data_IF_853068504216
#
_entry.id   IF_853068504216
#
_cell.length_a   1.000
_cell.length_b   1.000
_cell.length_c   1.000
_cell.angle_alpha   90.00
_cell.angle_beta   90.00
_cell.angle_gamma   90.00
#
_symmetry.space_group_name_H-M   'P 1'
#
loop_
_entity.id
_entity.type
_entity.pdbx_description
1 polymer ?
#
# COMPACT_ATOMS: atom_id res chain seq x y z
N UNK A 1 -3.70 -30.00 -0.26
CA UNK A 1 -5.15 -29.91 0.90
C UNK A 1 -5.02 -28.65 0.91
N UNK A 2 -4.21 -27.80 1.57
CA UNK A 2 -3.81 -26.82 2.07
C UNK A 2 -4.64 -25.30 1.09
N UNK A 3 -4.15 -25.88 0.09
CA UNK A 3 -4.64 -24.85 -1.02
C UNK A 3 -6.01 -24.70 -1.79
N UNK A 4 -6.98 -25.51 -1.16
CA UNK A 4 -8.60 -25.85 -0.81
C UNK A 4 -9.21 -25.10 0.04
N UNK A 5 -8.53 -25.17 1.08
CA UNK A 5 -8.74 -24.63 2.30
C UNK A 5 -8.34 -23.06 2.32
N UNK A 6 -7.71 -22.61 2.22
CA UNK A 6 -7.19 -21.23 1.94
C UNK A 6 -7.82 -20.57 0.77
N UNK A 7 -8.37 -21.60 -0.49
CA UNK A 7 -9.00 -20.84 -1.46
C UNK A 7 -10.89 -20.55 -0.71
N UNK A 8 -11.12 -21.58 0.18
CA UNK A 8 -12.70 -21.43 0.92
C UNK A 8 -12.82 -20.27 1.58
N UNK A 9 -11.60 -20.26 2.77
CA UNK A 9 -11.26 -18.74 3.46
C UNK A 9 -11.15 -17.47 3.02
N UNK A 10 -10.24 -17.36 1.85
CA UNK A 10 -10.66 -16.39 1.26
C UNK A 10 -12.16 -16.01 0.58
N UNK A 11 -12.78 -16.76 -0.32
CA UNK A 11 -14.18 -16.85 -0.82
C UNK A 11 -15.19 -16.42 1.04
N UNK A 12 -15.23 -17.00 1.87
CA UNK A 12 -15.97 -16.68 3.15
C UNK A 12 -15.29 -14.57 3.33
N UNK A 13 -14.08 -14.52 3.63
CA UNK A 13 -13.43 -13.08 3.93
C UNK A 13 -13.61 -11.86 2.46
N UNK A 14 -13.70 -12.42 1.42
CA UNK A 14 -14.01 -11.72 0.09
C UNK A 14 -15.53 -11.31 0.25
N UNK A 15 -16.44 -11.98 0.29
CA UNK A 15 -17.86 -11.49 0.87
C UNK A 15 -18.24 -11.08 1.97
N UNK A 16 -17.43 -11.10 2.79
CA UNK A 16 -17.58 -10.38 4.09
C UNK A 16 -17.11 -8.88 4.05
N UNK A 17 -16.07 -8.31 3.62
CA UNK A 17 -15.47 -7.45 3.05
C UNK A 17 -16.33 -6.98 1.83
N UNK A 18 -16.73 -7.59 0.87
CA UNK A 18 -17.81 -6.86 0.34
C UNK A 18 -18.56 -6.04 0.47
N UNK A 19 -19.80 -6.35 2.40
CA UNK A 19 -20.43 -5.94 3.13
C UNK A 19 -20.48 -5.09 3.39
N UNK A 20 -18.67 -4.68 3.77
CA UNK A 20 -18.53 -3.25 4.62
C UNK A 20 -17.63 -2.67 3.70
N UNK A 21 -16.87 -2.88 2.63
CA UNK A 21 -15.94 -2.27 2.24
C UNK A 21 -16.26 -0.65 1.92
N UNK A 22 -17.91 -0.30 1.63
CA UNK A 22 -18.17 0.47 1.61
C UNK A 22 -17.67 1.70 2.60
N UNK A 23 -17.39 1.56 3.58
CA UNK A 23 -17.18 1.77 5.09
C UNK A 23 -15.58 1.89 5.52
N UNK A 24 -15.02 1.41 4.58
CA UNK A 24 -13.46 1.79 4.53
C UNK A 24 -13.12 3.50 4.52
N UNK A 25 -12.14 4.07 5.08
CA UNK A 25 -12.34 5.35 4.71
C UNK A 25 -10.81 5.79 5.36
N UNK A 26 -10.52 7.29 5.59
CA UNK A 26 -9.56 7.69 6.03
C UNK A 26 -8.50 7.33 7.48
N UNK A 27 -10.00 6.90 8.90
CA UNK A 27 -9.42 6.20 9.71
C UNK A 27 -8.95 4.85 9.69
N UNK A 28 -9.00 3.94 8.48
CA UNK A 28 -8.36 2.58 8.60
C UNK A 28 -7.10 2.90 7.92
N UNK A 29 -6.76 4.10 7.71
CA UNK A 29 -5.24 4.41 6.87
C UNK A 29 -4.11 4.08 8.61
N UNK A 30 -3.30 3.59 8.43
CA UNK A 30 -2.33 3.97 9.73
C UNK A 30 -1.87 5.18 9.88
N UNK A 31 -1.64 5.11 11.13
CA UNK A 31 -0.93 6.27 11.36
C UNK A 31 0.58 6.45 11.11
N UNK A 32 1.06 5.49 10.88
CA UNK A 32 2.30 5.39 10.30
C UNK A 32 2.59 6.41 8.72
N UNK A 33 1.29 6.15 7.79
CA UNK A 33 1.34 6.90 6.72
C UNK A 33 1.53 8.44 6.86
N UNK A 34 0.60 8.86 7.61
CA UNK A 34 0.34 10.24 8.04
C UNK A 34 1.93 11.05 8.44
N UNK A 35 2.79 10.01 9.49
CA UNK A 35 3.84 10.02 10.23
C UNK A 35 4.89 10.25 8.95
N UNK A 36 4.83 9.36 8.26
CA UNK A 36 6.13 9.50 7.33
C UNK A 36 5.77 9.43 6.10
N UNK A 37 4.71 9.28 5.14
CA UNK A 37 4.20 9.96 3.62
C UNK A 37 3.37 10.46 3.55
N UNK A 38 3.40 11.32 4.25
CA UNK A 38 1.91 12.57 4.09
C UNK A 38 2.73 13.80 3.93
N UNK A 39 2.72 14.48 3.09
CA UNK A 39 2.70 15.98 2.98
C UNK A 39 4.62 16.07 3.36
N UNK A 40 5.52 15.81 3.09
CA UNK A 40 6.87 15.83 3.64
C UNK A 40 7.66 16.51 2.33
N UNK A 41 8.64 17.38 3.13
CA UNK A 41 9.43 18.65 2.34
C UNK A 41 10.29 17.49 1.75
N UNK A 42 10.84 18.10 0.26
CA UNK A 42 11.81 17.77 -0.82
C UNK A 42 13.24 17.24 0.35
N UNK A 43 13.44 18.42 1.62
CA UNK A 43 14.54 18.09 2.83
C UNK A 43 13.82 16.98 3.43
N UNK A 44 12.98 16.82 3.96
CA UNK A 44 12.67 15.85 5.11
C UNK A 44 12.87 13.76 3.94
N UNK A 45 12.36 14.25 2.61
CA UNK A 45 12.66 12.67 1.95
C UNK A 45 14.07 12.65 1.44
N UNK A 46 14.72 13.77 1.52
CA UNK A 46 16.00 13.38 1.28
C UNK A 46 17.23 13.40 2.68
N UNK A 47 16.83 13.97 3.62
CA UNK A 47 17.12 13.25 5.13
C UNK A 47 17.53 12.16 4.94
N UNK A 48 16.13 11.50 4.91
CA UNK A 48 15.43 10.07 5.11
C UNK A 48 16.40 9.11 4.62
N UNK A 49 16.58 9.63 3.35
CA UNK A 49 17.61 8.74 2.56
C UNK A 49 19.03 8.89 2.97
N UNK A 50 19.38 10.15 3.14
CA UNK A 50 20.77 10.32 4.03
C UNK A 50 21.54 10.21 5.37
N UNK A 51 20.46 10.45 6.28
CA UNK A 51 20.65 10.04 7.50
C UNK A 51 19.82 9.01 8.22
N UNK A 52 18.43 8.51 7.57
CA UNK A 52 18.17 7.22 8.24
C UNK A 52 18.49 5.41 7.23
N UNK A 53 19.08 5.73 6.59
CA UNK A 53 19.27 4.67 5.39
C UNK A 53 18.56 4.46 4.51
N UNK A 54 17.33 5.12 4.60
CA UNK A 54 16.48 4.97 3.38
C UNK A 54 17.02 4.73 1.80
N UNK A 55 16.69 3.36 0.94
CA UNK A 55 16.95 3.46 0.22
C UNK A 55 15.62 4.72 -0.92
N UNK A 56 14.85 4.29 -0.45
CA UNK A 56 13.51 5.13 -1.18
C UNK A 56 13.24 6.36 -0.08
N UNK A 57 12.39 7.29 -0.51
CA UNK A 57 11.76 7.76 0.16
C UNK A 57 10.82 8.90 -0.24
N UNK A 58 9.11 8.32 0.09
CA UNK A 58 8.22 8.82 -0.71
C UNK A 58 7.50 9.29 -0.31
N UNK A 59 6.36 10.33 -0.74
CA UNK A 59 5.06 11.16 0.29
C UNK A 59 3.94 11.38 -0.76
N UNK A 60 2.83 11.01 -0.64
CA UNK A 60 1.49 11.36 -0.79
C UNK A 60 1.54 13.11 -1.56
N UNK A 61 0.75 13.49 -2.29
CA UNK A 61 1.00 14.56 -2.57
C UNK A 61 -0.58 14.58 -2.43
N UNK A 62 -1.32 13.94 -2.35
CA UNK A 62 -3.00 14.05 -2.14
C UNK A 62 -3.44 13.82 -1.09
N UNK A 63 -4.60 13.79 -0.76
CA UNK A 63 -5.13 13.93 0.40
C UNK A 63 -5.21 12.15 1.11
N UNK A 64 -5.65 11.82 2.38
CA UNK A 64 -5.56 10.36 2.80
C UNK A 64 -6.88 10.29 2.42
N UNK A 65 -7.94 11.31 2.50
CA UNK A 65 -9.13 10.29 1.78
C UNK A 65 -9.49 10.27 0.91
N UNK A 66 -8.57 10.00 -0.38
CA UNK A 66 -8.32 10.14 -1.64
C UNK A 66 -7.28 9.02 -1.76
N UNK A 67 -6.37 8.72 -1.56
CA UNK A 67 -5.58 7.24 -1.32
C UNK A 67 -6.88 6.29 0.01
N UNK A 68 -7.59 6.29 0.76
CA UNK A 68 -8.50 5.72 1.44
C UNK A 68 -9.90 5.38 0.27
N UNK A 69 -10.10 5.99 -0.78
CA UNK A 69 -10.78 5.81 -1.94
C UNK A 69 -10.14 4.54 -3.02
N UNK A 70 -8.44 5.21 -3.51
CA UNK A 70 -8.21 4.29 -4.19
C UNK A 70 -8.00 2.81 -3.41
N UNK A 71 -7.62 2.62 -2.31
CA UNK A 71 -8.12 1.43 -1.65
C UNK A 71 -9.25 0.75 -1.19
N UNK A 72 -9.97 1.46 -1.37
CA UNK A 72 -11.64 1.02 -1.10
C UNK A 72 -12.37 0.59 -2.67
N UNK A 73 -11.44 1.46 -4.20
CA UNK A 73 -11.96 1.23 -4.84
C UNK A 73 -11.09 -0.55 -5.44
N UNK A 74 -10.02 -0.69 -5.01
CA UNK A 74 -9.30 -1.89 -5.21
C UNK A 74 -9.85 -2.87 -4.81
N UNK A 75 -10.49 -3.06 -3.36
CA UNK A 75 -11.21 -3.88 -2.03
C UNK A 75 -12.49 -3.67 -2.99
N UNK A 76 -12.90 -3.17 -3.79
CA UNK A 76 -13.96 -3.52 -4.29
C UNK A 76 -14.37 -4.45 -5.40
N UNK A 77 -13.29 -4.23 -5.97
CA UNK A 77 -13.02 -5.36 -7.31
C UNK A 77 -12.89 -6.47 -6.57
N UNK A 78 -13.63 -8.21 -7.34
CA UNK A 78 -13.27 -9.43 -6.51
C UNK A 78 -12.00 -10.04 -6.93
N UNK A 79 -11.41 -9.52 -7.77
CA UNK A 79 -10.75 -10.36 -9.20
C UNK A 79 -9.30 -9.60 -7.52
N UNK A 80 -8.79 -8.66 -7.88
CA UNK A 80 -8.31 -7.53 -6.70
C UNK A 80 -8.10 -7.93 -5.62
N UNK A 81 -9.33 -8.00 -4.40
CA UNK A 81 -9.49 -8.02 -3.59
C UNK A 81 -9.13 -9.73 -3.07
N UNK A 82 -9.52 -10.62 -4.29
CA UNK A 82 -9.21 -12.24 -3.84
C UNK A 82 -7.76 -12.26 -4.08
N UNK A 83 -7.44 -11.84 -4.62
CA UNK A 83 -5.95 -12.09 -5.17
C UNK A 83 -4.58 -11.73 -3.82
N UNK A 84 -5.44 -10.26 -3.29
CA UNK A 84 -4.88 -10.20 -2.11
C UNK A 84 -5.35 -10.66 -0.65
N UNK A 85 -6.37 -11.13 -0.57
CA UNK A 85 -6.76 -12.03 0.70
C UNK A 85 -5.85 -13.35 0.77
N UNK A 86 -5.95 -14.06 -0.29
CA UNK A 86 -5.62 -15.31 -0.92
C UNK A 86 -4.05 -15.11 -0.40
N UNK A 87 -3.02 -13.80 -0.88
CA UNK A 87 -1.58 -14.29 -0.22
C UNK A 87 -1.61 -13.46 1.72
N UNK A 88 -2.49 -12.98 1.58
CA UNK A 88 -2.65 -12.67 3.63
C UNK A 88 -2.79 -14.28 4.10
N UNK A 89 -3.60 -15.09 3.63
CA UNK A 89 -3.86 -16.01 4.28
C UNK A 89 -3.15 -17.69 3.80
N UNK A 90 -2.39 -17.61 2.84
CA UNK A 90 -0.93 -18.23 2.33
C UNK A 90 0.40 -17.80 3.44
N UNK A 91 0.31 -16.94 3.52
CA UNK A 91 1.34 -15.66 4.06
C UNK A 91 1.24 -15.82 6.05
N UNK A 92 -0.59 -16.63 6.46
CA UNK A 92 -0.55 -16.50 7.73
C UNK A 92 0.13 -17.50 9.03
N UNK A 93 0.45 -18.21 8.28
CA UNK A 93 1.56 -18.89 9.41
C UNK A 93 2.19 -18.46 9.93
N UNK A 94 2.93 -17.44 9.61
CA UNK A 94 4.37 -16.70 10.14
C UNK A 94 4.72 -15.26 10.60
N UNK A 95 2.53 -14.38 10.64
CA UNK A 95 2.72 -13.16 10.91
C UNK A 95 3.72 -12.32 10.00
N UNK A 96 3.55 -12.55 8.69
CA UNK A 96 4.39 -12.23 7.68
C UNK A 96 3.70 -10.81 7.06
N UNK A 97 4.20 -10.16 6.87
CA UNK A 97 3.98 -8.70 6.09
C UNK A 97 3.42 -9.26 4.47
N UNK A 98 1.95 -8.75 4.18
CA UNK A 98 1.68 -9.21 2.50
C UNK A 98 1.73 -7.47 2.12
N UNK A 99 2.63 -7.81 0.59
CA UNK A 99 2.72 -6.42 -0.12
C UNK A 99 1.61 -6.58 -1.23
N UNK A 100 1.17 -5.69 -1.48
CA UNK A 100 0.12 -5.34 -2.30
C UNK A 100 -0.11 -3.74 -2.92
N UNK A 101 0.04 -4.24 -4.54
CA UNK A 101 0.12 -2.43 -4.92
C UNK A 101 -0.88 -2.50 -5.67
N UNK A 102 -1.42 -1.30 -5.59
CA UNK A 102 -2.70 -0.31 -6.29
C UNK A 102 -1.75 0.42 -7.66
N UNK A 103 -2.34 0.03 -8.66
CA UNK A 103 -2.11 1.02 -9.60
C UNK A 103 -3.08 2.36 -10.05
N UNK A 104 -2.89 3.26 -10.27
CA UNK A 104 -3.76 4.69 -10.64
C UNK A 104 -3.05 5.19 -11.56
N UNK A 105 -3.62 5.76 -12.49
CA UNK A 105 -3.53 6.76 -13.72
C UNK A 105 -2.44 8.43 -13.24
N UNK A 106 -3.31 8.52 -12.19
CA UNK A 106 -3.12 9.66 -11.47
C UNK A 106 -1.50 9.78 -10.88
N UNK A 107 -1.17 10.96 -10.86
CA UNK A 107 0.45 11.35 -10.19
C UNK A 107 0.14 11.24 -8.67
N UNK A 108 0.01 10.82 -7.84
CA UNK A 108 -0.28 10.57 -6.77
C UNK A 108 0.04 10.93 -5.45
N UNK A 109 1.84 11.35 -5.67
CA UNK A 109 2.92 11.82 -4.91
C UNK A 109 4.38 11.85 -5.89
N UNK A 110 5.75 11.67 -4.89
CA UNK A 110 6.48 11.84 -5.37
C UNK A 110 7.31 11.56 -4.25
N UNK A 111 8.88 11.37 -4.96
CA UNK A 111 9.78 10.83 -4.03
C UNK A 111 11.18 11.16 -4.51
N UNK A 112 12.06 10.70 -3.57
CA UNK A 112 13.91 10.62 -4.00
C UNK A 112 14.20 8.61 -3.38
N UNK A 113 15.24 8.70 -4.70
CA UNK A 113 16.21 7.28 -4.58
C UNK A 113 17.22 7.45 -4.19
N UNK A 114 18.42 6.29 -3.80
CA UNK A 114 19.25 5.90 -3.91
C UNK A 114 19.81 5.01 -4.69
N UNK A 115 18.89 5.01 -5.93
CA UNK A 115 18.89 3.62 -6.82
C UNK A 115 19.48 3.91 -7.88
N UNK A 116 20.53 3.18 -8.33
CA UNK A 116 21.59 3.15 -9.66
C UNK A 116 20.19 3.99 -10.88
N UNK A 117 19.23 3.52 -10.80
CA UNK A 117 17.98 4.27 -11.88
C UNK A 117 17.71 5.38 -11.72
N UNK A 118 17.99 6.11 -10.48
CA UNK A 118 17.44 7.69 -9.90
C UNK A 118 18.24 7.51 -8.96
N UNK A 119 18.86 8.95 -8.74
CA UNK A 119 19.54 9.37 -7.41
C UNK A 119 18.74 10.49 -7.12
N UNK A 120 18.55 10.77 -6.07
CA UNK A 120 18.12 11.93 -5.17
C UNK A 120 18.64 13.58 -5.39
N UNK A 121 19.84 13.30 -6.02
CA UNK A 121 20.92 14.55 -7.07
C UNK A 121 19.73 15.32 -8.18
N UNK A 122 19.07 14.07 -9.02
CA UNK A 122 18.33 14.32 -10.27
C UNK A 122 17.27 14.93 -9.97
N UNK A 123 16.36 15.10 -8.43
CA UNK A 123 15.14 15.67 -8.71
C UNK A 123 14.41 15.01 -7.87
N UNK A 124 12.97 14.95 -8.18
CA UNK A 124 11.89 13.99 -7.53
C UNK A 124 11.57 13.36 -8.97
N UNK A 125 10.91 12.01 -8.30
CA UNK A 125 10.36 11.31 -9.24
C UNK A 125 8.96 10.98 -8.50
N UNK A 126 8.41 10.91 -9.33
CA UNK A 126 6.43 10.92 -9.84
C UNK A 126 6.61 9.65 -9.13
N UNK A 127 5.03 9.51 -8.43
CA UNK A 127 4.42 8.23 -7.77
C UNK A 127 3.21 8.10 -8.46
N UNK A 128 3.17 7.11 -9.08
CA UNK A 128 1.49 6.65 -9.38
C UNK A 128 0.75 5.68 -8.81
N UNK A 129 1.46 4.60 -7.96
CA UNK A 129 1.16 3.39 -7.45
C UNK A 129 1.28 3.71 -6.25
N UNK A 130 0.68 2.62 -5.68
CA UNK A 130 -0.27 2.99 -3.67
C UNK A 130 0.33 1.51 -3.25
N UNK A 131 1.85 1.43 -2.57
CA UNK A 131 2.34 0.27 -1.55
C UNK A 131 0.89 0.11 -0.51
N UNK A 132 0.77 -0.89 -0.18
CA UNK A 132 0.21 -1.65 1.33
C UNK A 132 1.41 -2.56 1.62
N UNK A 133 1.48 -2.61 3.18
CA UNK A 133 1.95 -3.55 4.01
C UNK A 133 0.46 -3.96 4.44
N UNK A 134 0.04 -5.04 4.89
CA UNK A 134 -1.22 -5.93 5.73
C UNK A 134 -0.41 -6.91 6.29
N UNK A 135 -1.08 -7.09 7.16
CA UNK A 135 -1.22 -8.39 8.20
C UNK A 135 -2.40 -9.03 8.12
N UNK A 136 -2.58 -10.35 8.39
CA UNK A 136 -3.98 -11.19 8.88
C UNK A 136 -3.74 -10.42 10.20
N UNK A 137 -5.61 -9.94 10.59
CA UNK A 137 -5.52 -9.84 12.10
C UNK A 137 -7.02 -9.85 12.18
N UNK A 138 -7.32 -11.34 12.59
CA UNK A 138 -8.88 -11.44 13.50
C UNK A 138 -9.40 -10.55 14.21
N UNK A 139 -9.03 -9.69 14.85
CA UNK A 139 -9.91 -8.53 15.61
C UNK A 139 -10.40 -7.30 14.55
N UNK A 140 -9.79 -7.21 13.31
CA UNK A 140 -10.00 -6.48 12.65
C UNK A 140 -11.35 -6.38 12.00
N UNK A 141 -12.45 -5.62 11.85
CA UNK A 141 -13.64 -5.93 11.06
C UNK A 141 -13.03 -6.08 9.36
N UNK A 142 -12.18 -5.85 8.82
CA UNK A 142 -11.85 -6.38 7.56
C UNK A 142 -11.02 -7.78 7.83
N UNK A 143 -10.78 -8.41 8.42
CA UNK A 143 -9.89 -9.72 8.62
C UNK A 143 -8.59 -9.06 8.53
N UNK A 144 -8.39 -8.57 8.12
CA UNK A 144 -6.52 -7.72 8.24
C UNK A 144 -6.64 -5.75 8.81
N UNK A 145 -5.10 -5.86 8.99
CA UNK A 145 -4.91 -4.43 9.65
C UNK A 145 -3.74 -4.43 8.69
N UNK A 146 -4.02 -2.89 8.00
CA UNK A 146 -2.79 -2.38 7.33
C UNK A 146 -1.62 -1.96 8.03
N UNK A 147 -0.72 -2.17 8.04
CA UNK A 147 0.13 -1.67 9.05
C UNK A 147 1.36 -0.23 8.24
N UNK A 148 0.98 -0.30 6.70
CA UNK A 148 1.77 0.81 6.18
C UNK A 148 1.00 1.50 5.06
N UNK A 149 0.98 2.48 4.74
CA UNK A 149 0.75 3.07 2.82
C UNK A 149 2.04 3.51 2.41
N UNK A 150 2.14 3.83 1.22
CA UNK A 150 2.91 4.81 1.06
C UNK A 150 3.19 4.82 -0.59
N UNK A 151 3.11 5.53 -1.51
CA UNK A 151 3.55 6.20 -2.91
C UNK A 151 5.13 5.44 -3.46
N UNK A 152 4.61 4.71 -4.20
CA UNK A 152 5.53 3.89 -5.45
C UNK A 152 5.96 4.80 -6.30
N UNK A 153 6.73 5.05 -6.59
CA UNK A 153 7.38 4.97 -8.45
C UNK A 153 6.41 4.29 -9.24
N UNK A 154 6.37 5.12 -10.40
CA UNK A 154 5.80 3.98 -11.60
C UNK A 154 6.74 2.95 -12.55
N UNK A 155 6.34 1.98 -12.95
CA UNK A 155 7.62 1.73 -13.94
C UNK A 155 7.39 2.83 -14.20
N UNK A 156 9.19 3.33 -14.68
CA UNK A 156 9.85 4.39 -15.63
C UNK A 156 9.74 3.03 -17.02
N UNK A 157 8.73 3.72 -17.78
CA UNK A 157 8.71 3.36 -19.63
C UNK A 157 10.46 3.16 -19.68
N UNK A 158 10.50 2.19 -20.39
CA UNK A 158 12.09 2.56 -21.23
C UNK A 158 11.32 3.20 -22.76
N UNK A 159 12.04 4.50 -22.12
CA UNK A 159 12.39 5.75 -23.00
C UNK A 159 13.49 5.38 -23.97
#
# INVERSE_FOLDING_TARGET
>A
MKGLEIKKEMKVWSKQIESIVSTFGERDIPEHAYMYHTHKSDQDLINRLLHEGKRYATTFDISMELVAEYIRKDLMDETERECFLYALLYNSSHNVKVYHDIWTDDIIGHGYSKSPSHNWKNGPMYCKNIGIYAVKDIHSRFGFSIISVYPIFGEEGEI
#
